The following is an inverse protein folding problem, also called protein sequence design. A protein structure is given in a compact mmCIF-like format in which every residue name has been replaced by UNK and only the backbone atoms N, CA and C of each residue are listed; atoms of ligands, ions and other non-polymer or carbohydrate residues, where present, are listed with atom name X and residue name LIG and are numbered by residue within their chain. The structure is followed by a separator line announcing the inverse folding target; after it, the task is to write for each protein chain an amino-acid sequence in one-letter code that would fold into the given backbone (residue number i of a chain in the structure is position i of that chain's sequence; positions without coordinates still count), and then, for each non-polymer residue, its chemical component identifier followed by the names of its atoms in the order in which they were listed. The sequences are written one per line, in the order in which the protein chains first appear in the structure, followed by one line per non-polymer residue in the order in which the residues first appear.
data_IF_553278475681
#
_entry.id   IF_553278475681
#
_cell.length_a   1.000
_cell.length_b   1.000
_cell.length_c   1.000
_cell.angle_alpha   90.00
_cell.angle_beta   90.00
_cell.angle_gamma   90.00
#
_symmetry.space_group_name_H-M   'P 1'
#
loop_
_entity.id
_entity.type
_entity.pdbx_description
1 polymer ?
#
# COMPACT_ATOMS: atom_id res chain seq x y z
N UNK A 1 7.19 -15.55 9.16
CA UNK A 1 6.10 -14.56 8.87
C UNK A 1 5.56 -14.26 7.64
N UNK A 2 4.71 -14.56 7.19
CA UNK A 2 4.80 -13.55 6.07
C UNK A 2 4.10 -11.94 6.15
N UNK A 3 4.38 -11.08 5.65
CA UNK A 3 4.03 -9.65 5.76
C UNK A 3 3.58 -9.52 4.33
N UNK A 4 2.54 -8.36 4.49
CA UNK A 4 2.45 -7.41 3.15
C UNK A 4 2.67 -6.21 3.71
N UNK A 5 2.70 -4.86 2.60
CA UNK A 5 2.92 -4.06 2.71
C UNK A 5 1.81 -2.98 2.17
N UNK A 6 0.69 -2.33 3.24
CA UNK A 6 -0.44 -1.68 2.52
C UNK A 6 -0.35 0.19 2.47
N UNK A 7 -0.57 0.55 1.40
CA UNK A 7 -1.39 1.70 1.47
C UNK A 7 -2.68 2.13 1.77
N UNK A 8 -2.81 3.40 1.78
CA UNK A 8 -4.32 3.78 1.82
C UNK A 8 -4.37 5.42 0.97
N UNK A 9 -5.21 5.04 0.01
CA UNK A 9 -5.66 6.36 -0.40
C UNK A 9 -6.81 6.78 0.34
N UNK A 10 -6.04 8.45 0.55
CA UNK A 10 -6.96 9.05 1.73
C UNK A 10 -7.98 10.14 0.94
N UNK A 11 -7.82 10.02 -0.45
CA UNK A 11 -8.36 11.08 -1.15
C UNK A 11 -9.50 9.86 -1.67
N UNK A 12 -9.51 8.89 -2.32
CA UNK A 12 -10.61 7.93 -2.15
C UNK A 12 -11.53 7.16 -1.58
N UNK A 13 -12.85 6.90 -1.30
CA UNK A 13 -13.96 6.66 -1.11
C UNK A 13 -13.47 4.78 -0.53
N UNK A 14 -14.29 4.76 1.17
CA UNK A 14 -13.87 3.38 1.06
C UNK A 14 -14.64 2.67 0.04
N UNK A 15 -14.39 1.44 -0.17
CA UNK A 15 -15.07 0.38 -1.21
C UNK A 15 -14.75 1.04 -3.02
N UNK A 16 -13.79 1.96 -3.08
CA UNK A 16 -12.98 2.77 -4.24
C UNK A 16 -12.31 1.17 -4.40
N UNK A 17 -11.28 1.15 -5.61
CA UNK A 17 -10.30 0.06 -6.20
C UNK A 17 -9.54 0.55 -5.59
N UNK A 18 -9.08 1.88 -5.91
CA UNK A 18 -7.73 2.31 -6.01
C UNK A 18 -7.85 3.00 -4.26
N UNK A 19 -8.54 2.73 -3.39
CA UNK A 19 -8.70 3.16 -1.67
C UNK A 19 -7.62 2.74 -1.08
N UNK A 20 -7.41 1.29 -1.14
CA UNK A 20 -5.60 0.33 -0.95
C UNK A 20 -5.10 -0.19 -2.05
N UNK A 21 -3.59 -0.10 -1.87
CA UNK A 21 -2.90 -0.82 -2.43
C UNK A 21 -2.38 -1.45 -1.47
N UNK A 22 -1.94 -3.41 -1.95
CA UNK A 22 -1.34 -4.07 -1.49
C UNK A 22 0.35 -4.32 -2.29
N UNK A 23 1.26 -4.01 -1.51
CA UNK A 23 2.62 -4.78 -1.87
C UNK A 23 3.01 -5.77 -1.36
N UNK A 24 4.10 -6.72 -2.09
CA UNK A 24 4.42 -7.76 -1.25
C UNK A 24 5.92 -7.07 -0.90
N UNK A 25 6.41 -6.57 -0.96
CA UNK A 25 7.61 -5.70 0.11
C UNK A 25 7.49 -4.40 -0.41
N UNK A 26 8.50 -3.64 0.63
CA UNK A 26 8.31 -1.51 0.79
C UNK A 26 8.88 -1.56 -0.56
N UNK A 27 9.80 -2.05 -1.37
CA UNK A 27 10.89 -1.50 -2.48
C UNK A 27 9.76 -1.75 -3.87
N UNK A 28 9.03 -2.68 -4.06
CA UNK A 28 7.75 -2.36 -4.93
C UNK A 28 6.72 -1.27 -4.27
N UNK A 29 6.45 -0.90 -3.03
CA UNK A 29 5.82 0.50 -2.49
C UNK A 29 6.41 1.89 -2.98
N UNK A 30 7.93 1.51 -2.45
CA UNK A 30 8.37 2.27 -2.88
C UNK A 30 8.76 3.32 -4.33
N UNK A 31 8.86 2.34 -4.98
CA UNK A 31 8.86 2.25 -6.84
C UNK A 31 7.89 2.85 -7.12
N UNK A 32 6.46 1.89 -6.50
CA UNK A 32 5.35 2.79 -6.92
C UNK A 32 4.85 3.95 -6.53
N UNK A 33 5.29 4.39 -5.37
CA UNK A 33 5.26 5.94 -5.22
C UNK A 33 6.05 7.12 -5.83
N UNK A 34 6.95 6.75 -6.49
CA UNK A 34 7.86 7.30 -6.69
C UNK A 34 6.76 8.44 -8.48
N UNK A 35 6.01 7.12 -8.84
CA UNK A 35 5.16 7.54 -9.84
C UNK A 35 3.94 8.31 -10.06
N UNK A 36 3.47 7.47 -8.75
CA UNK A 36 1.83 7.46 -8.63
C UNK A 36 1.38 8.29 -7.21
N UNK A 37 2.12 8.50 -6.36
CA UNK A 37 1.86 9.23 -4.84
C UNK A 37 3.38 9.35 -4.41
N UNK A 38 3.95 10.27 -4.42
CA UNK A 38 5.19 10.56 -4.52
C UNK A 38 5.65 10.84 -2.82
N UNK A 39 3.98 11.66 -2.04
CA UNK A 39 3.84 11.90 -0.73
C UNK A 39 3.11 10.19 0.41
N UNK A 40 3.13 9.14 -0.54
CA UNK A 40 2.44 8.23 -0.11
C UNK A 40 3.70 7.49 0.71
N UNK A 41 2.81 6.43 1.76
CA UNK A 41 3.68 5.75 2.97
C UNK A 41 2.75 4.21 2.61
N UNK A 42 3.66 3.32 2.80
CA UNK A 42 3.11 2.00 3.15
C UNK A 42 3.14 1.56 4.52
N UNK A 43 2.26 0.60 5.38
CA UNK A 43 2.55 0.36 6.42
C UNK A 43 2.82 -1.19 6.24
N UNK A 44 3.76 -1.99 6.96
CA UNK A 44 3.71 -3.01 6.94
C UNK A 44 2.90 -3.93 8.00
N UNK A 45 2.37 -5.40 7.33
CA UNK A 45 1.07 -6.13 8.36
C UNK A 45 1.56 -7.57 8.18
N UNK A 46 1.16 -8.08 9.35
CA UNK A 46 1.30 -9.38 9.41
C UNK A 46 -0.04 -10.09 8.31
N UNK A 47 0.27 -11.03 7.62
CA UNK A 47 -0.63 -11.99 7.10
C UNK A 47 -1.13 -13.01 8.24
N UNK A 48 -2.19 -12.92 8.94
CA UNK A 48 -3.15 -13.80 9.97
C UNK A 48 -3.34 -15.22 9.13
N UNK A 49 -3.76 -15.84 9.61
CA UNK A 49 -4.23 -17.71 9.32
C UNK A 49 -5.77 -17.83 9.75
#
# INVERSE_FOLDING_TARGET
MKTVWIYTDTAKKIGDEDHIKIFASIEAAEKWFEENAPEGVAFEYAVLE
#
